data_IF_987164454862
#
_entry.id   IF_987164454862
#
_cell.length_a   1.000
_cell.length_b   1.000
_cell.length_c   1.000
_cell.angle_alpha   90.00
_cell.angle_beta   90.00
_cell.angle_gamma   90.00
#
_symmetry.space_group_name_H-M   'P 1'
#
loop_
_entity.id
_entity.type
_entity.pdbx_description
1 polymer ?
#
# COMPACT_ATOMS: atom_id res chain seq x y z
N UNK A 1 -10.52 0.92 23.60
CA UNK A 1 -10.38 -0.13 23.18
C UNK A 1 -11.32 -1.05 23.01
N UNK A 2 -11.83 -2.01 22.22
CA UNK A 2 -12.63 -2.99 22.04
C UNK A 2 -11.60 -4.47 21.68
N UNK A 3 -12.09 -5.31 22.42
CA UNK A 3 -11.79 -6.92 22.06
C UNK A 3 -12.16 -7.68 21.03
N UNK A 4 -11.64 -8.48 20.46
CA UNK A 4 -11.58 -9.51 19.51
C UNK A 4 -10.69 -10.25 20.07
N UNK A 5 -11.99 -11.54 20.47
CA UNK A 5 -11.43 -13.16 20.14
C UNK A 5 -11.26 -13.85 19.06
N UNK A 6 -10.01 -13.84 18.51
CA UNK A 6 -10.01 -15.19 17.40
C UNK A 6 -9.15 -16.32 17.71
N UNK A 7 -9.70 -17.65 16.67
CA UNK A 7 -8.81 -19.02 17.67
C UNK A 7 -7.55 -18.92 15.82
N UNK A 8 -6.31 -18.99 16.12
CA UNK A 8 -5.81 -19.50 15.49
C UNK A 8 -5.29 -20.73 15.44
N UNK A 9 -5.09 -21.13 14.13
CA UNK A 9 -4.43 -22.65 13.99
C UNK A 9 -2.74 -23.10 15.02
N UNK A 10 -2.42 -23.86 15.38
CA UNK A 10 -1.56 -23.69 16.08
C UNK A 10 0.00 -23.38 15.66
N UNK A 11 0.00 -23.71 14.55
CA UNK A 11 1.23 -23.58 13.75
C UNK A 11 1.63 -21.84 13.38
N UNK A 12 0.28 -21.28 12.97
CA UNK A 12 0.43 -19.60 12.77
C UNK A 12 0.60 -19.13 14.62
N UNK A 13 -0.07 -19.62 15.38
CA UNK A 13 0.10 -18.83 16.76
C UNK A 13 1.87 -19.56 17.21
N UNK A 14 2.19 -19.97 16.60
CA UNK A 14 3.52 -20.25 16.88
C UNK A 14 4.54 -19.42 16.59
N UNK A 15 4.08 -19.63 14.78
CA UNK A 15 4.99 -17.77 14.59
C UNK A 15 4.25 -16.57 14.57
N UNK A 16 3.38 -16.17 15.10
CA UNK A 16 3.03 -15.00 15.19
C UNK A 16 4.00 -14.86 16.64
N UNK A 17 4.07 -16.19 17.40
CA UNK A 17 4.90 -15.73 19.07
C UNK A 17 6.24 -15.45 18.88
N UNK A 18 7.12 -16.07 17.91
CA UNK A 18 7.98 -16.16 17.11
C UNK A 18 8.39 -14.70 16.46
N UNK A 19 7.58 -14.18 15.77
CA UNK A 19 7.54 -13.16 14.57
C UNK A 19 7.84 -11.62 16.24
N UNK A 20 6.50 -11.68 17.20
CA UNK A 20 6.34 -10.53 18.44
C UNK A 20 7.44 -10.44 18.79
N UNK A 21 8.15 -11.67 19.47
CA UNK A 21 9.34 -11.60 20.63
C UNK A 21 10.84 -11.51 19.48
N UNK A 22 10.94 -12.01 18.27
CA UNK A 22 11.77 -10.96 17.20
C UNK A 22 11.67 -9.39 17.62
N UNK A 23 9.91 -8.59 17.47
CA UNK A 23 10.15 -7.34 17.21
C UNK A 23 10.23 -7.20 18.41
N UNK A 24 10.24 -7.63 19.57
CA UNK A 24 10.46 -7.32 21.27
C UNK A 24 8.55 -6.82 21.43
N UNK A 25 7.72 -7.05 20.84
CA UNK A 25 6.10 -6.68 21.21
C UNK A 25 5.47 -7.85 21.39
N UNK A 26 4.03 -7.27 22.00
CA UNK A 26 3.41 -8.87 22.43
C UNK A 26 2.43 -9.06 21.22
N UNK A 27 1.75 -10.33 21.34
CA UNK A 27 1.01 -10.99 20.32
C UNK A 27 0.26 -10.17 20.03
N UNK A 28 -0.49 -10.01 21.04
CA UNK A 28 -1.35 -8.87 20.65
C UNK A 28 -1.76 -7.37 19.91
N UNK A 29 -0.65 -7.07 20.08
CA UNK A 29 0.51 -5.87 19.12
C UNK A 29 0.74 -6.39 17.67
N UNK A 30 1.22 -7.41 17.88
CA UNK A 30 1.72 -7.73 16.31
C UNK A 30 0.22 -8.23 15.68
N UNK A 31 -0.93 -8.65 16.29
CA UNK A 31 -1.59 -9.09 15.47
C UNK A 31 -2.84 -7.66 15.25
N UNK A 32 -3.20 -6.81 16.44
CA UNK A 32 -3.56 -5.54 15.92
C UNK A 32 -2.82 -4.75 14.89
N UNK A 33 -1.09 -4.62 14.70
CA UNK A 33 -0.44 -4.55 13.81
C UNK A 33 -0.94 -4.98 12.26
N UNK A 34 -1.08 -6.56 12.19
CA UNK A 34 -1.25 -6.98 10.85
C UNK A 34 -2.77 -6.56 10.11
N UNK A 35 -3.72 -6.46 11.55
CA UNK A 35 -4.77 -6.63 10.60
C UNK A 35 -5.05 -5.20 10.59
N UNK A 36 -4.07 -4.09 11.33
CA UNK A 36 -4.33 -2.42 10.52
C UNK A 36 -3.43 -2.17 8.99
N UNK A 37 -2.29 -3.34 8.85
CA UNK A 37 -1.69 -3.13 7.64
C UNK A 37 -2.53 -4.07 6.74
N UNK A 38 -3.27 -5.15 7.04
CA UNK A 38 -3.90 -5.63 6.10
C UNK A 38 -5.65 -4.77 5.87
N UNK A 39 -5.84 -3.99 6.65
CA UNK A 39 -7.08 -3.43 6.59
C UNK A 39 -6.57 -1.87 5.94
N UNK A 40 -5.29 -1.19 5.85
CA UNK A 40 -5.11 -0.62 5.23
C UNK A 40 -4.80 -1.03 3.31
N UNK A 41 -4.08 -2.35 3.03
CA UNK A 41 -4.33 -2.59 2.21
C UNK A 41 -5.77 -3.05 1.11
N UNK A 42 -6.69 -3.20 1.55
CA UNK A 42 -7.92 -3.56 1.66
C UNK A 42 -8.46 -1.85 1.04
N UNK A 43 -8.68 -1.30 2.03
CA UNK A 43 -9.24 0.32 1.65
C UNK A 43 -8.41 1.05 0.35
N UNK A 44 -7.25 0.83 0.29
CA UNK A 44 -6.70 1.33 -0.62
C UNK A 44 -6.83 0.62 -2.31
N UNK A 45 -6.78 -0.70 -2.07
CA UNK A 45 -7.38 -1.02 -3.31
C UNK A 45 -8.71 -0.49 -3.86
N UNK A 46 -9.32 -0.71 -2.59
CA UNK A 46 -11.33 -0.32 -2.74
C UNK A 46 -11.13 1.33 -3.57
N UNK A 47 -10.23 2.15 -2.74
CA UNK A 47 -10.35 3.67 -2.96
C UNK A 47 -9.72 3.90 -4.89
N UNK A 48 -8.49 2.69 -4.61
CA UNK A 48 -7.94 3.03 -6.62
C UNK A 48 -8.85 1.90 -7.41
N UNK A 49 -10.00 1.42 -6.93
CA UNK A 49 -11.23 0.67 -7.99
C UNK A 49 -11.65 1.79 -8.18
N UNK A 50 -12.40 2.55 -6.67
CA UNK A 50 -13.28 3.66 -7.24
C UNK A 50 -12.55 4.62 -8.06
N UNK A 51 -11.49 5.10 -7.84
CA UNK A 51 -10.94 6.28 -8.78
C UNK A 51 -11.37 5.84 -10.36
N UNK A 52 -10.41 4.74 -10.41
CA UNK A 52 -10.23 4.14 -11.86
C UNK A 52 -11.61 3.87 -12.02
N UNK A 53 -12.83 3.75 -11.73
CA UNK A 53 -14.03 3.80 -12.46
C UNK A 53 -14.66 4.93 -12.83
N UNK A 54 -13.88 5.57 -12.25
CA UNK A 54 -14.13 7.34 -12.79
C UNK A 54 -13.45 8.12 -13.75
N UNK A 55 -12.46 7.13 -14.05
CA UNK A 55 -10.97 7.61 -14.94
C UNK A 55 -11.72 7.24 -16.34
N UNK A 56 -11.22 8.31 -17.82
CA UNK A 56 -11.51 8.19 -18.98
C UNK A 56 -10.22 8.34 -19.63
N UNK A 57 -9.57 6.80 -20.46
CA UNK A 57 -8.56 6.83 -21.04
C UNK A 57 -8.53 8.37 -21.84
N UNK A 58 -9.24 8.56 -23.26
CA UNK A 58 -9.25 9.50 -23.62
C UNK A 58 -8.72 11.13 -22.99
N UNK A 59 -9.52 11.39 -22.02
CA UNK A 59 -9.49 12.80 -20.93
C UNK A 59 -7.86 12.63 -20.57
N UNK A 60 -7.11 11.44 -19.64
CA UNK A 60 -5.83 11.44 -19.24
C UNK A 60 -4.46 11.62 -21.09
N UNK A 61 -4.94 11.30 -21.70
CA UNK A 61 -4.37 11.09 -23.23
C UNK A 61 -4.53 12.73 -23.71
N UNK A 62 -5.52 13.29 -23.60
CA UNK A 62 -5.62 14.70 -24.26
C UNK A 62 -4.84 15.54 -23.31
N UNK A 63 -4.98 15.49 -21.91
CA UNK A 63 -3.81 16.14 -20.71
C UNK A 63 -2.80 15.83 -20.96
N UNK A 64 -2.22 15.06 -21.34
CA UNK A 64 -0.61 14.91 -21.91
C UNK A 64 -0.72 15.23 -22.77
N UNK A 65 -1.01 15.06 -24.16
CA UNK A 65 -0.82 16.03 -25.20
C UNK A 65 -0.64 17.50 -25.28
N UNK A 66 -1.04 17.76 -23.99
CA UNK A 66 -0.98 19.90 -23.66
C UNK A 66 0.34 19.48 -23.30
N UNK A 67 1.44 18.76 -22.93
CA UNK A 67 2.21 19.13 -22.45
C UNK A 67 3.48 19.07 -24.15
N UNK A 68 4.11 20.33 -24.59
CA UNK A 68 5.04 20.39 -25.41
C UNK A 68 6.26 19.37 -25.42
N UNK A 69 6.39 18.81 -26.57
CA UNK A 69 7.59 17.86 -27.34
C UNK A 69 8.85 19.06 -27.36
N UNK A 70 9.63 19.15 -25.81
CA UNK A 70 10.50 20.14 -26.04
C UNK A 70 11.61 18.83 -25.35
N UNK A 71 13.10 19.22 -25.28
CA UNK A 71 13.64 18.71 -24.53
C UNK A 71 14.06 19.10 -23.47
N UNK A 72 14.15 18.20 -22.56
CA UNK A 72 14.21 18.24 -20.82
C UNK A 72 15.31 19.59 -20.24
N UNK A 73 14.84 20.59 -19.40
CA UNK A 73 15.58 21.24 -18.79
C UNK A 73 16.98 20.95 -18.69
N UNK A 74 17.75 21.49 -18.51
CA UNK A 74 19.10 21.48 -18.02
C UNK A 74 19.35 20.62 -16.70
N UNK A 75 18.33 20.96 -15.30
CA UNK A 75 18.54 20.29 -14.12
C UNK A 75 17.95 19.09 -14.64
N UNK A 76 16.92 18.31 -15.36
CA UNK A 76 16.46 17.28 -15.53
C UNK A 76 17.47 16.25 -16.86
N UNK A 77 18.42 16.90 -17.65
CA UNK A 77 18.94 16.28 -18.34
C UNK A 77 20.03 14.80 -18.11
N UNK A 78 20.09 13.74 -18.68
CA UNK A 78 20.72 12.74 -18.07
C UNK A 78 22.13 13.42 -18.63
N UNK A 79 23.38 12.96 -17.74
CA UNK A 79 24.78 13.19 -17.79
C UNK A 79 25.20 12.12 -18.94
N UNK A 80 25.75 13.13 -19.79
CA UNK A 80 26.21 12.84 -21.25
C UNK A 80 25.58 11.96 -22.04
N UNK A 81 24.48 12.67 -22.78
CA UNK A 81 23.86 12.55 -23.97
C UNK A 81 24.44 13.38 -25.47
#
# INVERSE_FOLDING_TARGET
MGAVTVRLPAAVHAKVSELASREGISIDQFVASAVAEKMACVLTLDFLRHEAAHGRRADFERYLDAVPDEPPAQPDRLPGS
#
